data_IF_802715750672
#
_entry.id   IF_802715750672
#
_cell.length_a   1.000
_cell.length_b   1.000
_cell.length_c   1.000
_cell.angle_alpha   90.00
_cell.angle_beta   90.00
_cell.angle_gamma   90.00
#
_symmetry.space_group_name_H-M   'P 1'
#
loop_
_entity.id
_entity.type
_entity.pdbx_description
1 polymer ?
#
# COMPACT_ATOMS: atom_id res chain seq x y z
N UNK A 1 14.45 2.73 -2.03
CA UNK A 1 13.31 1.94 -1.83
C UNK A 1 12.89 2.34 -3.34
N UNK A 2 12.90 1.58 -4.28
CA UNK A 2 12.23 1.76 -5.35
C UNK A 2 10.69 2.59 -5.40
N UNK A 3 10.06 2.42 -4.20
CA UNK A 3 8.27 2.79 -4.34
C UNK A 3 7.92 3.51 -3.01
N UNK A 4 9.28 4.14 -2.82
CA UNK A 4 8.50 5.00 -1.29
C UNK A 4 7.57 5.72 -0.96
N UNK A 5 6.76 6.56 -2.47
CA UNK A 5 5.89 7.37 -2.11
C UNK A 5 4.72 6.12 -2.04
N UNK A 6 4.70 5.23 -2.70
CA UNK A 6 3.14 4.58 -2.72
C UNK A 6 3.05 3.60 -1.17
N UNK A 7 4.23 3.78 -0.16
CA UNK A 7 4.60 2.94 1.07
C UNK A 7 3.89 3.78 1.65
N UNK A 8 4.09 5.22 1.27
CA UNK A 8 4.43 6.88 2.22
C UNK A 8 2.01 6.90 2.01
N UNK A 9 2.08 6.87 0.74
CA UNK A 9 0.57 6.84 0.45
C UNK A 9 -0.64 5.96 1.73
N UNK A 10 -0.22 4.70 1.28
CA UNK A 10 -0.61 3.55 1.73
C UNK A 10 -0.66 3.87 3.84
N UNK A 11 0.14 4.28 4.34
CA UNK A 11 0.77 4.29 5.40
C UNK A 11 -0.30 5.55 6.20
N UNK A 12 -0.07 6.49 5.42
CA UNK A 12 -1.11 7.67 5.41
C UNK A 12 -2.81 7.46 5.59
N UNK A 13 -2.66 6.94 4.54
CA UNK A 13 -4.06 6.37 4.75
C UNK A 13 -4.64 5.92 5.96
N UNK A 14 -3.74 4.29 5.96
CA UNK A 14 -4.03 3.78 6.93
C UNK A 14 -4.18 4.30 8.89
N UNK A 15 -3.20 5.74 8.26
CA UNK A 15 -3.09 6.01 9.83
C UNK A 15 -4.25 7.06 10.25
N UNK A 16 -4.69 7.64 9.03
CA UNK A 16 -5.99 8.58 8.85
C UNK A 16 -7.04 7.72 9.47
N UNK A 17 -7.26 6.72 8.79
CA UNK A 17 -8.16 5.68 9.33
C UNK A 17 -7.91 5.20 10.68
N UNK A 18 -6.61 5.45 11.52
CA UNK A 18 -6.81 4.70 12.89
C UNK A 18 -6.67 3.36 12.84
N UNK A 19 -6.45 2.55 11.91
CA UNK A 19 -5.94 1.41 11.54
C UNK A 19 -4.51 1.12 12.13
N UNK A 20 -4.16 -0.35 12.87
CA UNK A 20 -3.11 -0.90 13.55
C UNK A 20 -2.69 -1.71 12.05
N UNK A 21 -1.41 -1.97 12.19
CA UNK A 21 -0.84 -2.91 10.70
C UNK A 21 -1.44 -4.84 11.08
N UNK A 22 -1.86 -4.89 12.23
CA UNK A 22 -2.64 -6.27 12.42
C UNK A 22 -4.45 -6.04 12.54
N UNK A 23 -5.13 -4.64 12.72
CA UNK A 23 -6.59 -4.84 11.96
C UNK A 23 -5.90 -4.64 10.49
N UNK A 24 -5.31 -3.83 9.53
CA UNK A 24 -5.62 -3.93 8.21
C UNK A 24 -5.03 -5.28 8.00
N UNK A 25 -4.04 -6.31 8.24
CA UNK A 25 -4.13 -7.44 7.76
C UNK A 25 -4.98 -8.56 7.83
N UNK A 26 -5.71 -8.02 9.26
CA UNK A 26 -6.72 -8.90 9.57
C UNK A 26 -8.09 -8.72 8.66
N UNK A 27 -8.28 -7.38 8.32
CA UNK A 27 -9.52 -6.89 7.45
C UNK A 27 -8.83 -7.30 5.87
N UNK A 28 -7.84 -7.19 5.34
CA UNK A 28 -7.86 -7.20 4.17
C UNK A 28 -7.57 -8.87 3.40
N UNK A 29 -7.65 -9.75 4.86
CA UNK A 29 -7.10 -11.16 4.30
C UNK A 29 -5.52 -10.90 4.54
N UNK A 30 -4.60 -10.22 3.96
CA UNK A 30 -3.20 -10.40 3.98
C UNK A 30 -2.48 -10.45 5.29
N UNK A 31 -1.27 -11.49 5.26
CA UNK A 31 -0.43 -12.04 6.12
C UNK A 31 0.01 -10.24 6.91
N UNK A 32 -0.05 -10.50 7.90
CA UNK A 32 0.50 -9.35 8.87
C UNK A 32 2.26 -9.23 8.37
N UNK A 33 2.84 -10.27 8.32
CA UNK A 33 4.27 -10.01 7.72
C UNK A 33 4.44 -9.43 6.86
N UNK A 34 3.53 -10.29 5.52
CA UNK A 34 3.53 -9.12 4.26
C UNK A 34 3.18 -8.04 4.04
N UNK A 35 2.21 -7.98 5.01
CA UNK A 35 2.33 -5.80 5.28
C UNK A 35 3.11 -5.24 6.06
N UNK A 36 4.19 -6.09 6.80
CA UNK A 36 5.25 -5.47 7.68
C UNK A 36 6.15 -5.41 6.52
N UNK A 37 6.84 -6.24 5.32
CA UNK A 37 7.80 -6.24 4.82
C UNK A 37 7.22 -4.98 4.24
N UNK A 38 5.69 -4.91 3.16
CA UNK A 38 5.60 -3.98 2.22
C UNK A 38 5.68 -2.44 2.95
N UNK A 39 5.18 -2.54 3.90
CA UNK A 39 5.03 -0.83 4.81
C UNK A 39 6.37 -0.18 5.24
N UNK A 40 7.78 -1.61 5.11
CA UNK A 40 9.04 -1.53 5.56
C UNK A 40 10.06 -0.96 4.23
N UNK A 41 9.25 -1.25 3.28
CA UNK A 41 10.23 -1.37 1.88
C UNK A 41 10.80 -2.31 1.74
N UNK A 42 10.83 -3.37 2.66
CA UNK A 42 11.61 -4.13 2.23
C UNK A 42 11.10 -5.83 1.21
N UNK A 43 9.81 -5.82 1.11
CA UNK A 43 8.91 -6.55 0.38
C UNK A 43 8.70 -6.06 -0.85
N UNK A 44 8.33 -6.68 -1.53
CA UNK A 44 7.49 -6.57 -3.03
C UNK A 44 6.20 -7.44 -3.21
N UNK A 45 5.32 -6.74 -2.50
CA UNK A 45 3.91 -7.65 -2.86
C UNK A 45 3.58 -7.65 -4.60
N UNK A 46 2.72 -8.56 -4.49
CA UNK A 46 1.79 -9.15 -5.60
C UNK A 46 0.79 -8.13 -5.57
N UNK A 47 0.38 -7.40 -7.02
CA UNK A 47 -0.63 -6.46 -7.32
C UNK A 47 -1.82 -7.15 -6.22
N UNK A 48 -2.58 -8.35 -6.65
CA UNK A 48 -3.48 -8.66 -5.94
C UNK A 48 -3.39 -8.72 -4.80
N UNK A 49 -2.22 -8.61 -4.12
CA UNK A 49 -1.93 -8.16 -2.46
C UNK A 49 -2.30 -6.39 -2.43
N UNK A 50 -1.96 -6.11 -2.97
CA UNK A 50 -1.94 -4.56 -3.41
C UNK A 50 -3.11 -3.70 -3.26
N UNK A 51 -3.68 -4.83 -4.34
CA UNK A 51 -5.68 -4.61 -4.38
C UNK A 51 -6.02 -4.62 -2.98
N UNK A 52 -5.91 -5.69 -2.57
CA UNK A 52 -6.95 -6.06 -1.55
C UNK A 52 -6.57 -5.12 -0.24
N UNK A 53 -5.14 -4.80 -0.03
CA UNK A 53 -4.82 -3.91 1.07
C UNK A 53 -5.40 -2.11 0.60
N UNK A 54 -5.37 -1.77 -0.71
CA UNK A 54 -6.47 -0.97 -1.03
C UNK A 54 -7.79 -0.94 -0.99
N UNK A 55 -8.42 -1.57 -1.70
CA UNK A 55 -9.63 -1.64 -1.49
C UNK A 55 -10.61 -1.38 0.38
N UNK A 56 -9.72 -2.10 1.10
CA UNK A 56 -9.63 -2.16 2.70
C UNK A 56 -9.49 -0.82 3.29
N UNK A 57 -8.53 -0.18 2.68
CA UNK A 57 -8.17 1.23 2.79
C UNK A 57 -9.51 2.32 2.28
N UNK A 58 -10.26 1.86 1.41
CA UNK A 58 -10.95 2.44 0.32
C UNK A 58 -10.25 3.22 -0.49
N UNK A 59 -9.24 2.96 -0.94
CA UNK A 59 -7.89 2.94 -2.19
C UNK A 59 -8.11 2.52 -3.68
N UNK A 60 -7.87 3.36 -4.40
CA UNK A 60 -7.90 1.96 -6.04
C UNK A 60 -6.23 2.15 -6.16
N UNK A 61 -5.62 1.03 -6.93
CA UNK A 61 -4.71 1.24 -7.37
C UNK A 61 -4.82 1.74 -9.22
N UNK A 62 -4.41 3.20 -9.41
CA UNK A 62 -4.44 3.21 -10.59
C UNK A 62 -3.26 3.25 -11.25
N UNK A 63 -2.91 3.17 -12.95
CA UNK A 63 -1.92 3.75 -13.73
C UNK A 63 -2.39 5.11 -14.35
N UNK A 64 -1.52 6.32 -13.97
CA UNK A 64 -1.52 7.37 -14.76
C UNK A 64 -0.45 7.29 -15.53
N UNK A 65 -0.76 8.67 -17.06
CA UNK A 65 -0.26 8.95 -17.62
C UNK A 65 1.23 9.72 -17.05
N UNK A 66 2.81 9.37 -17.61
CA UNK A 66 3.55 10.07 -16.96
C UNK A 66 3.47 11.44 -17.84
N UNK A 67 3.81 12.78 -17.31
CA UNK A 67 4.02 13.68 -17.74
C UNK A 67 5.37 14.01 -18.54
N UNK A 68 5.63 13.79 -19.49
CA UNK A 68 7.01 13.69 -20.24
C UNK A 68 7.21 14.85 -20.70
N UNK A 69 7.53 16.27 -19.72
CA UNK A 69 7.61 17.51 -20.20
C UNK A 69 9.29 17.24 -19.52
N UNK A 70 10.21 17.18 -20.69
CA UNK A 70 11.32 17.53 -21.12
C UNK A 70 11.84 18.68 -20.00
N UNK A 71 12.79 18.83 -19.38
CA UNK A 71 13.74 19.43 -18.63
C UNK A 71 14.56 19.89 -19.53
#
# INVERSE_FOLDING_TARGET
MHYKTLIESVKSRRDTLKITQEMLADLSGVGLRTLKQFESGKGNPTLETLTKIGDTLGMELIFTTKNLTAD
#
